data_IF_586708807554
#
_entry.id   IF_586708807554
#
_cell.length_a   1.000
_cell.length_b   1.000
_cell.length_c   1.000
_cell.angle_alpha   90.00
_cell.angle_beta   90.00
_cell.angle_gamma   90.00
#
_symmetry.space_group_name_H-M   'P 1'
#
loop_
_entity.id
_entity.type
_entity.pdbx_description
1 polymer ?
#
# COMPACT_ATOMS: atom_id res chain seq x y z
N UNK A 1 -24.23 -22.77 35.67
CA UNK A 1 -24.91 -23.34 34.44
C UNK A 1 -24.46 -21.87 33.12
N UNK A 2 -25.12 -20.58 34.02
CA UNK A 2 -25.47 -19.45 33.12
C UNK A 2 -23.86 -18.37 33.00
N UNK A 3 -23.00 -18.56 33.67
CA UNK A 3 -22.18 -18.18 33.28
C UNK A 3 -21.12 -18.33 32.14
N UNK A 4 -21.23 -19.64 32.31
CA UNK A 4 -20.47 -20.56 30.65
C UNK A 4 -21.40 -19.99 29.72
N UNK A 5 -22.62 -20.49 29.73
CA UNK A 5 -23.03 -19.40 28.23
C UNK A 5 -23.16 -17.91 28.46
N UNK A 6 -22.74 -17.23 29.56
CA UNK A 6 -22.48 -15.84 29.19
C UNK A 6 -21.38 -15.84 28.30
N UNK A 7 -19.97 -16.43 28.75
CA UNK A 7 -18.90 -16.64 28.49
C UNK A 7 -18.64 -16.96 26.33
N UNK A 8 -19.61 -18.09 26.71
CA UNK A 8 -19.84 -18.53 25.16
C UNK A 8 -20.26 -17.40 23.99
N UNK A 9 -21.43 -16.61 24.60
CA UNK A 9 -21.91 -15.58 23.96
C UNK A 9 -21.35 -14.45 23.97
N UNK A 10 -19.87 -14.31 24.90
CA UNK A 10 -18.91 -13.07 24.72
C UNK A 10 -17.72 -13.45 23.68
N UNK A 11 -17.53 -15.00 23.63
CA UNK A 11 -16.69 -15.53 22.85
C UNK A 11 -17.01 -15.20 21.61
N UNK A 12 -18.43 -15.45 20.92
CA UNK A 12 -18.73 -15.69 19.96
C UNK A 12 -19.38 -14.18 19.20
N UNK A 13 -19.54 -13.12 20.47
CA UNK A 13 -19.36 -12.03 20.09
C UNK A 13 -18.14 -11.35 19.61
N UNK A 14 -16.76 -11.50 20.42
CA UNK A 14 -15.65 -11.33 20.14
C UNK A 14 -15.64 -11.50 18.60
N UNK A 15 -15.72 -12.85 18.38
CA UNK A 15 -15.22 -13.39 17.09
C UNK A 15 -16.34 -12.67 15.85
N UNK A 16 -17.68 -12.65 16.57
CA UNK A 16 -18.23 -12.21 15.46
C UNK A 16 -17.71 -10.56 14.94
N UNK A 17 -17.41 -9.70 16.20
CA UNK A 17 -16.93 -8.65 15.76
C UNK A 17 -15.48 -8.63 15.02
N UNK A 18 -14.95 -9.31 15.38
CA UNK A 18 -13.42 -9.56 14.47
C UNK A 18 -14.02 -9.80 13.21
N UNK A 19 -14.96 -10.69 12.77
CA UNK A 19 -15.18 -11.76 11.58
C UNK A 19 -15.77 -9.91 10.90
N UNK A 20 -16.26 -9.12 11.37
CA UNK A 20 -17.12 -7.98 10.59
C UNK A 20 -16.08 -7.07 10.46
N UNK A 21 -15.17 -6.78 11.24
CA UNK A 21 -13.58 -5.75 10.72
C UNK A 21 -12.94 -6.39 9.92
N UNK A 22 -12.67 -7.78 9.47
CA UNK A 22 -12.17 -8.53 9.05
C UNK A 22 -13.02 -8.08 7.27
N UNK A 23 -14.54 -8.47 7.54
CA UNK A 23 -15.32 -8.53 6.42
C UNK A 23 -15.16 -6.66 5.86
N UNK A 24 -15.54 -6.12 6.67
CA UNK A 24 -15.18 -4.29 6.82
C UNK A 24 -13.43 -4.38 5.87
N UNK A 25 -12.72 -5.02 6.37
CA UNK A 25 -11.46 -4.97 5.60
C UNK A 25 -11.48 -5.70 4.57
N UNK A 26 -12.33 -6.27 3.86
CA UNK A 26 -12.64 -6.90 2.75
C UNK A 26 -14.25 -6.24 1.78
N UNK A 27 -14.44 -5.93 2.51
CA UNK A 27 -15.08 -4.95 1.51
C UNK A 27 -17.01 -5.57 1.83
N UNK A 28 -16.56 -6.31 2.33
CA UNK A 28 -18.46 -6.66 2.59
C UNK A 28 -19.07 -6.07 4.06
N UNK A 29 -19.70 -5.26 3.68
CA UNK A 29 -20.58 -4.44 4.69
C UNK A 29 -22.03 -4.39 4.67
N UNK A 30 -22.80 -5.26 5.74
CA UNK A 30 -24.15 -5.85 5.38
C UNK A 30 -24.56 -6.13 7.04
N UNK A 31 -23.19 -6.26 8.20
CA UNK A 31 -23.57 -6.38 9.79
C UNK A 31 -23.27 -5.41 10.21
N UNK A 32 -22.46 -4.67 10.45
CA UNK A 32 -22.29 -3.09 10.95
C UNK A 32 -23.10 -2.73 12.00
N UNK A 33 -23.93 -2.35 10.83
CA UNK A 33 -25.79 -1.40 10.99
C UNK A 33 -26.72 -2.28 12.38
N UNK A 34 -26.56 -4.15 12.11
CA UNK A 34 -27.36 -4.58 12.95
C UNK A 34 -26.52 -4.71 14.56
N UNK A 35 -25.45 -4.31 14.49
CA UNK A 35 -24.68 -4.39 15.99
C UNK A 35 -24.86 -3.10 16.45
N UNK A 36 -24.60 -2.07 15.76
CA UNK A 36 -24.51 -0.47 16.28
C UNK A 36 -26.30 0.03 16.49
N UNK A 37 -26.74 -0.93 16.84
CA UNK A 37 -28.51 -0.83 17.19
C UNK A 37 -28.99 -0.69 17.96
N UNK A 38 -27.89 -2.34 18.83
CA UNK A 38 -28.57 -3.42 19.78
C UNK A 38 -27.49 -3.33 21.09
N UNK A 39 -26.68 -2.64 21.06
CA UNK A 39 -25.64 -2.49 22.12
C UNK A 39 -25.56 -1.01 23.00
N UNK A 40 -26.18 -1.29 24.42
CA UNK A 40 -25.74 -0.12 25.46
C UNK A 40 -24.22 0.27 25.54
N UNK A 41 -24.24 1.87 26.02
CA UNK A 41 -23.70 3.08 25.94
C UNK A 41 -22.17 2.72 26.49
N UNK A 42 -22.41 2.00 27.63
CA UNK A 42 -21.37 1.48 28.36
C UNK A 42 -20.49 0.40 27.66
N UNK A 43 -20.84 -0.36 26.93
CA UNK A 43 -20.05 -1.40 26.39
C UNK A 43 -19.46 -1.04 24.88
N UNK A 44 -20.12 0.54 24.10
CA UNK A 44 -19.77 1.16 23.37
C UNK A 44 -18.43 1.71 23.46
N UNK A 45 -18.42 2.50 24.72
CA UNK A 45 -17.14 3.11 25.38
C UNK A 45 -15.76 2.14 25.47
N UNK A 46 -16.36 1.11 26.08
CA UNK A 46 -15.37 0.42 26.46
C UNK A 46 -14.17 -0.57 25.29
N UNK A 47 -15.08 -0.43 24.20
CA UNK A 47 -14.81 -1.50 23.09
C UNK A 47 -13.55 0.14 22.25
N UNK A 48 -14.69 1.32 22.24
CA UNK A 48 -13.87 2.44 22.01
C UNK A 48 -12.26 2.68 22.36
N UNK A 49 -12.47 2.60 23.83
CA UNK A 49 -10.91 2.62 24.82
C UNK A 49 -10.28 1.68 24.53
N UNK A 50 -10.20 0.57 24.20
CA UNK A 50 -9.78 -0.60 23.71
C UNK A 50 -9.03 -0.07 22.15
N UNK A 51 -10.09 0.13 21.54
CA UNK A 51 -9.57 0.24 20.32
C UNK A 51 -8.28 1.42 20.28
N UNK A 52 -9.17 3.02 21.17
CA UNK A 52 -7.90 3.44 21.12
C UNK A 52 -6.31 2.86 21.52
N UNK A 53 -6.61 2.87 22.69
CA UNK A 53 -5.15 1.96 23.25
C UNK A 53 -4.43 1.61 22.39
N UNK A 54 -5.09 0.33 21.56
CA UNK A 54 -4.63 -0.48 20.80
C UNK A 54 -3.81 -0.04 19.54
N UNK A 55 -4.33 1.70 19.20
CA UNK A 55 -3.93 2.20 17.91
C UNK A 55 -2.53 3.36 18.70
N UNK A 56 -2.85 3.69 19.72
CA UNK A 56 -1.46 4.11 20.07
C UNK A 56 -0.36 3.07 20.57
N UNK A 57 -0.82 1.73 21.20
CA UNK A 57 0.89 0.87 20.62
C UNK A 57 1.47 1.17 19.24
N UNK A 58 0.79 0.81 18.29
CA UNK A 58 1.15 0.66 16.95
C UNK A 58 1.30 1.80 16.56
N UNK A 59 1.13 3.24 16.60
CA UNK A 59 1.85 4.30 16.82
C UNK A 59 2.87 3.92 17.28
N UNK A 60 2.99 3.76 18.44
CA UNK A 60 4.73 3.82 19.25
C UNK A 60 5.63 3.28 19.16
N UNK A 61 5.05 1.91 18.60
CA UNK A 61 5.89 0.93 17.78
C UNK A 61 6.45 1.60 16.00
N UNK A 62 5.80 2.04 15.66
CA UNK A 62 6.36 2.66 14.60
C UNK A 62 7.46 3.62 14.21
N UNK A 63 7.14 4.50 15.52
CA UNK A 63 7.79 5.97 16.16
C UNK A 63 9.04 5.31 16.50
N UNK A 64 9.17 3.76 17.36
CA UNK A 64 10.70 3.57 17.67
C UNK A 64 11.42 2.71 16.89
N UNK A 65 10.53 2.31 15.21
CA UNK A 65 11.59 1.58 14.32
C UNK A 65 11.84 2.95 13.30
N UNK A 66 11.40 3.80 13.31
CA UNK A 66 11.66 5.23 12.49
C UNK A 66 12.72 5.75 13.25
N UNK A 67 12.81 5.67 14.56
CA UNK A 67 14.26 6.00 15.53
C UNK A 67 15.46 5.08 15.16
N UNK A 68 14.79 3.96 14.69
CA UNK A 68 16.29 2.42 14.78
C UNK A 68 16.61 2.70 13.62
N UNK A 69 15.80 3.15 12.47
CA UNK A 69 16.33 2.77 11.10
C UNK A 69 16.85 4.45 11.08
N UNK A 70 16.71 5.46 11.53
CA UNK A 70 17.37 7.11 11.18
C UNK A 70 18.85 6.81 11.93
N UNK A 71 19.22 6.20 12.58
CA UNK A 71 20.36 6.00 13.01
C UNK A 71 21.50 5.25 11.91
N UNK A 72 20.56 4.65 10.96
CA UNK A 72 21.39 4.19 9.90
C UNK A 72 22.19 5.06 8.79
N UNK A 73 23.22 5.92 9.31
CA UNK A 73 24.16 6.75 8.42
C UNK A 73 24.14 6.16 7.02
N UNK A 74 23.55 6.91 6.17
CA UNK A 74 23.57 7.07 4.55
C UNK A 74 25.04 8.01 4.29
N UNK A 75 25.72 7.99 3.22
CA UNK A 75 26.79 8.45 2.83
C UNK A 75 26.50 9.53 2.61
N UNK A 76 27.03 10.66 2.99
CA UNK A 76 26.64 12.32 2.41
C UNK A 76 26.37 12.38 0.84
N UNK A 77 26.95 11.60 0.06
CA UNK A 77 26.68 11.29 -1.03
C UNK A 77 26.25 9.94 -1.99
N UNK A 78 24.99 9.78 -2.29
CA UNK A 78 24.65 8.46 -2.84
C UNK A 78 24.49 8.40 -4.51
N UNK A 79 26.16 8.97 -5.04
CA UNK A 79 25.86 8.95 -6.68
C UNK A 79 25.66 7.99 -7.29
N UNK A 80 25.50 6.46 -7.05
CA UNK A 80 24.47 5.44 -7.73
C UNK A 80 23.86 4.72 -7.04
N UNK A 81 23.32 3.86 -7.51
CA UNK A 81 22.39 2.45 -7.00
C UNK A 81 23.45 1.77 -7.04
N UNK A 82 23.79 0.93 -5.80
CA UNK A 82 24.90 0.00 -5.60
C UNK A 82 24.14 -1.11 -4.58
N UNK A 83 24.75 -2.25 -4.55
CA UNK A 83 24.37 -3.30 -3.77
C UNK A 83 24.55 -2.84 -1.90
N UNK A 84 25.22 -1.58 -1.13
CA UNK A 84 25.19 -1.01 -0.21
C UNK A 84 23.57 -0.24 0.08
N UNK A 85 23.39 0.38 -1.57
CA UNK A 85 22.31 0.98 -1.32
C UNK A 85 20.88 0.05 -1.06
N UNK A 86 20.94 -0.58 -2.20
CA UNK A 86 20.05 -1.74 -2.30
C UNK A 86 19.69 -2.30 -1.04
N UNK A 87 21.10 -2.81 -0.22
CA UNK A 87 20.62 -3.37 1.42
C UNK A 87 19.57 -2.83 2.28
N UNK A 88 20.01 -1.40 2.21
CA UNK A 88 19.13 -0.88 3.17
C UNK A 88 17.34 -0.95 2.85
N UNK A 89 17.24 -1.13 1.45
CA UNK A 89 15.67 -1.58 1.20
C UNK A 89 15.69 -3.04 1.11
N UNK A 90 16.43 -3.92 1.10
CA UNK A 90 16.12 -5.63 1.05
C UNK A 90 15.92 -5.98 2.56
N UNK A 91 16.28 -5.00 3.71
CA UNK A 91 16.28 -5.17 4.69
C UNK A 91 14.86 -4.73 5.54
N UNK A 92 14.31 -3.73 4.86
CA UNK A 92 12.75 -3.17 4.99
C UNK A 92 11.73 -3.54 4.10
N UNK A 93 11.28 -5.21 3.79
CA UNK A 93 10.22 -5.62 3.20
C UNK A 93 9.20 -5.63 3.63
N UNK A 94 7.72 -5.12 3.15
CA UNK A 94 6.61 -5.72 3.97
C UNK A 94 5.82 -6.21 2.59
N UNK A 95 5.48 -7.37 3.13
CA UNK A 95 4.46 -8.32 2.57
C UNK A 95 2.85 -7.98 3.07
N UNK A 96 1.63 -7.57 2.44
CA UNK A 96 0.71 -6.81 2.69
C UNK A 96 -0.35 -8.18 3.18
N UNK A 97 0.40 -9.19 2.25
CA UNK A 97 -0.42 -10.17 2.76
C UNK A 97 -0.42 -10.86 4.14
N UNK A 98 0.66 -10.86 5.01
CA UNK A 98 1.23 -11.62 6.34
C UNK A 98 2.38 -10.70 7.19
N UNK A 99 2.03 -9.16 6.80
CA UNK A 99 3.01 -8.64 7.66
C UNK A 99 1.81 -8.01 8.09
N UNK A 100 2.41 -7.93 9.82
CA UNK A 100 1.23 -6.24 10.30
C UNK A 100 2.25 -5.22 9.81
N UNK A 101 1.16 -3.88 10.20
CA UNK A 101 1.82 -2.80 9.69
C UNK A 101 2.49 -2.45 10.63
N UNK A 102 3.86 -2.29 10.38
CA UNK A 102 5.24 -2.00 10.99
C UNK A 102 5.82 -0.55 9.94
N UNK A 103 5.37 -0.43 9.03
CA UNK A 103 5.93 0.74 8.10
C UNK A 103 5.69 1.76 8.96
N UNK A 104 7.24 2.49 8.92
CA UNK A 104 7.51 4.06 9.72
C UNK A 104 7.14 5.58 8.82
N UNK A 105 6.32 5.79 10.09
CA UNK A 105 5.85 7.14 10.00
C UNK A 105 6.65 8.03 9.77
N UNK A 106 7.96 8.16 8.94
CA UNK A 106 8.57 9.12 8.43
C UNK A 106 8.96 9.42 6.71
N UNK A 107 9.87 10.22 6.63
CA UNK A 107 10.21 10.66 4.97
C UNK A 107 11.05 9.27 4.41
N UNK A 108 10.76 9.23 3.21
CA UNK A 108 11.46 7.93 2.32
C UNK A 108 11.44 7.42 1.10
N UNK A 109 11.70 6.57 0.84
CA UNK A 109 11.29 6.15 -0.56
C UNK A 109 10.69 4.20 0.26
N UNK A 110 10.31 4.04 -1.50
CA UNK A 110 9.70 2.87 -1.85
C UNK A 110 10.09 2.59 -3.37
N UNK A 111 9.56 0.86 -3.39
CA UNK A 111 9.57 -0.10 -3.94
C UNK A 111 9.24 -1.00 -4.04
N UNK A 112 7.94 -0.95 -5.22
CA UNK A 112 6.60 -2.12 -5.19
C UNK A 112 7.59 -2.61 -6.18
N UNK A 113 7.17 -3.90 -6.22
CA UNK A 113 7.52 -5.37 -6.79
C UNK A 113 6.63 -6.40 -7.21
N UNK A 114 6.82 -7.01 -7.97
CA UNK A 114 5.62 -8.24 -8.08
C UNK A 114 6.11 -9.73 -7.37
N UNK A 115 5.51 -9.98 -6.42
CA UNK A 115 6.50 -11.60 -5.97
C UNK A 115 6.42 -12.65 -7.54
N UNK A 116 7.37 -13.70 -6.93
CA UNK A 116 7.31 -14.72 -7.66
C UNK A 116 6.70 -14.82 -8.28
N UNK A 117 6.48 -15.59 -9.86
CA UNK A 117 5.47 -15.87 -10.67
C UNK A 117 3.94 -15.13 -10.65
N UNK A 118 4.17 -13.73 -10.06
CA UNK A 118 3.17 -13.38 -10.52
C UNK A 118 3.30 -11.80 -11.63
N UNK A 119 2.60 -11.17 -12.37
CA UNK A 119 2.87 -10.84 -14.01
C UNK A 119 1.75 -9.82 -13.79
N UNK A 120 2.43 -8.43 -14.49
CA UNK A 120 1.09 -7.44 -15.06
C UNK A 120 0.55 -7.93 -15.70
N UNK A 121 -0.79 -7.36 -15.93
CA UNK A 121 -1.58 -7.61 -16.82
C UNK A 121 -1.70 -6.72 -18.37
N UNK A 122 -0.23 -6.56 -18.57
CA UNK A 122 -0.21 -5.73 -19.77
C UNK A 122 -0.03 -6.65 -20.93
N UNK A 123 -1.63 -6.62 -22.07
CA UNK A 123 -1.46 -7.21 -23.47
C UNK A 123 -0.85 -6.53 -24.33
N UNK A 124 -0.11 -7.75 -25.07
CA UNK A 124 0.71 -7.21 -26.04
C UNK A 124 2.35 -6.25 -25.92
N UNK A 125 2.70 -6.63 -24.60
CA UNK A 125 3.94 -5.92 -24.51
C UNK A 125 4.40 -6.90 -23.42
N UNK A 126 5.88 -7.66 -23.34
CA UNK A 126 6.77 -7.92 -22.98
C UNK A 126 7.65 -6.72 -21.82
N UNK A 127 7.12 -6.44 -20.45
CA UNK A 127 7.99 -5.47 -19.84
C UNK A 127 8.97 -6.12 -19.17
N UNK A 128 10.02 -5.56 -19.35
CA UNK A 128 11.67 -5.68 -18.89
C UNK A 128 11.81 -5.16 -17.38
N UNK A 129 12.01 -6.22 -16.50
CA UNK A 129 12.27 -5.93 -15.19
C UNK A 129 13.95 -6.20 -14.65
N UNK A 130 14.29 -4.98 -14.12
CA UNK A 130 15.16 -5.79 -13.02
C UNK A 130 14.70 -5.69 -11.50
N UNK A 131 15.61 -6.46 -11.03
CA UNK A 131 15.04 -7.13 -9.65
C UNK A 131 16.11 -6.78 -8.61
N UNK A 132 14.66 -7.04 -7.15
CA UNK A 132 15.74 -6.53 -6.19
C UNK A 132 15.30 -7.83 -5.52
N UNK A 133 16.32 -8.52 -5.01
CA UNK A 133 16.42 -10.38 -4.34
C UNK A 133 15.67 -10.97 -5.86
N UNK A 134 14.78 -11.40 -5.35
CA UNK A 134 13.89 -12.18 -6.52
C UNK A 134 12.38 -11.86 -6.82
N UNK A 135 12.49 -10.20 -6.49
CA UNK A 135 11.06 -9.44 -7.05
C UNK A 135 11.10 -8.74 -7.87
N UNK A 136 10.53 -8.78 -8.88
CA UNK A 136 10.60 -8.08 -10.24
C UNK A 136 10.16 -6.19 -9.94
N UNK A 137 10.58 -5.38 -9.70
CA UNK A 137 10.66 -4.05 -9.49
C UNK A 137 9.65 -3.26 -10.60
N UNK A 138 8.22 -2.92 -10.13
CA UNK A 138 7.15 -2.37 -11.33
C UNK A 138 6.99 -1.02 -10.65
N UNK A 139 7.26 -0.52 -9.63
CA UNK A 139 6.72 0.93 -9.35
C UNK A 139 7.91 1.49 -8.24
N UNK A 140 8.54 2.74 -8.29
CA UNK A 140 9.73 3.54 -7.75
C UNK A 140 8.74 4.73 -6.99
N UNK A 141 8.43 4.89 -5.68
CA UNK A 141 8.17 6.07 -5.04
C UNK A 141 8.61 6.77 -4.50
N UNK A 142 8.11 8.14 -3.86
CA UNK A 142 9.00 8.63 -2.62
C UNK A 142 7.84 8.92 -1.06
N UNK A 143 7.74 9.24 -0.47
CA UNK A 143 7.35 10.20 0.66
C UNK A 143 8.17 11.05 1.20
N UNK A 144 7.56 12.00 1.43
CA UNK A 144 8.56 13.53 2.42
C UNK A 144 8.03 13.32 3.56
N UNK A 145 6.81 13.17 3.75
CA UNK A 145 6.75 13.15 5.09
C UNK A 145 6.33 11.62 6.18
N UNK A 146 6.02 10.73 5.22
CA UNK A 146 5.69 9.40 5.58
C UNK A 146 5.00 8.48 4.98
N UNK A 147 6.06 7.29 4.85
CA UNK A 147 5.89 6.36 4.35
C UNK A 147 4.47 5.41 4.70
N UNK A 148 4.40 5.44 6.06
CA UNK A 148 2.94 4.93 6.19
C UNK A 148 1.72 5.55 5.69
N UNK A 149 1.50 7.22 5.05
CA UNK A 149 0.45 7.67 5.14
C UNK A 149 -0.05 7.69 3.77
N UNK A 150 1.82 7.94 2.72
CA UNK A 150 1.53 7.60 1.31
C UNK A 150 1.71 6.20 0.69
N UNK A 151 2.31 5.01 1.56
CA UNK A 151 2.46 3.87 0.93
C UNK A 151 1.33 2.73 1.52
N UNK A 152 1.10 2.59 2.89
CA UNK A 152 0.59 1.95 3.23
C UNK A 152 -1.66 2.23 3.07
N UNK A 153 -1.05 3.81 3.65
CA UNK A 153 -2.54 4.25 3.51
C UNK A 153 -3.05 4.35 2.03
N UNK A 154 -2.16 4.72 1.12
CA UNK A 154 -2.77 5.20 -0.28
C UNK A 154 -2.76 3.70 -1.46
N UNK A 155 -2.00 3.31 -1.21
CA UNK A 155 -1.59 1.76 -2.25
C UNK A 155 -2.17 0.74 -1.65
N UNK A 156 -1.93 0.09 -0.60
CA UNK A 156 -2.21 -0.98 0.22
C UNK A 156 -3.69 -0.90 1.08
N UNK A 157 -4.25 0.01 1.29
CA UNK A 157 -5.34 0.65 1.94
C UNK A 157 -6.91 1.24 1.33
N UNK A 158 -7.71 0.73 0.76
CA UNK A 158 -8.83 0.97 0.73
C UNK A 158 -9.55 1.51 -0.96
N UNK A 159 -10.71 2.38 -1.14
CA UNK A 159 -11.04 3.19 -2.63
C UNK A 159 -10.05 4.38 -2.27
N UNK A 160 -8.92 4.46 -3.22
CA UNK A 160 -7.67 5.54 -3.36
C UNK A 160 -7.47 5.84 -4.56
N UNK A 161 -8.20 5.33 -5.78
CA UNK A 161 -7.22 5.12 -7.10
C UNK A 161 -7.04 6.76 -7.40
N UNK A 162 -8.26 7.65 -6.79
CA UNK A 162 -8.20 8.77 -6.88
C UNK A 162 -6.60 9.35 -6.53
N UNK A 163 -6.29 9.10 -5.55
CA UNK A 163 -4.98 10.01 -5.09
C UNK A 163 -3.52 8.96 -5.28
N UNK A 164 -3.52 7.43 -5.72
CA UNK A 164 -2.85 6.53 -5.81
C UNK A 164 -2.54 6.31 -7.36
N UNK A 165 -1.31 7.27 -7.95
CA UNK A 165 -1.10 6.24 -9.81
C UNK A 165 -0.65 5.30 -9.90
N UNK A 166 -0.22 4.58 -8.92
CA UNK A 166 0.12 2.93 -8.93
C UNK A 166 -1.75 2.06 -9.20
N UNK A 167 -2.38 2.60 -8.47
CA UNK A 167 -3.43 1.71 -8.44
C UNK A 167 -4.54 1.82 -9.49
N UNK A 168 -4.27 3.49 -9.97
CA UNK A 168 -4.65 3.75 -11.26
C UNK A 168 -4.05 2.77 -12.48
N UNK A 169 -2.75 2.78 -12.50
CA UNK A 169 -2.04 2.17 -13.37
C UNK A 169 -2.70 0.90 -13.50
N UNK A 170 -2.82 0.21 -12.33
CA UNK A 170 -2.89 -0.99 -12.05
C UNK A 170 -4.34 -1.80 -12.40
N UNK A 171 -5.35 -0.48 -12.24
CA UNK A 171 -6.63 -1.13 -12.83
C UNK A 171 -7.00 -0.73 -13.85
N UNK A 172 -6.59 0.01 -14.63
CA UNK A 172 -6.56 0.54 -16.12
C UNK A 172 -6.32 -1.02 -16.51
N UNK A 173 -4.92 -1.48 -16.14
CA UNK A 173 -4.38 -2.70 -17.09
C UNK A 173 -5.08 -4.18 -16.77
N UNK A 174 -5.71 -4.15 -15.69
CA UNK A 174 -7.03 -4.93 -15.71
C UNK A 174 -8.23 -4.76 -16.60
N UNK A 175 -8.12 -3.41 -17.53
CA UNK A 175 -9.47 -3.52 -18.18
C UNK A 175 -10.98 -2.38 -17.33
N UNK A 176 -10.50 -1.95 -16.10
CA UNK A 176 -11.05 -1.43 -15.50
C UNK A 176 -11.70 0.18 -15.63
N UNK A 177 -13.03 0.47 -15.85
CA UNK A 177 -13.70 1.70 -15.99
C UNK A 177 -13.49 2.73 -15.10
N UNK A 178 -12.57 3.61 -15.36
CA UNK A 178 -12.49 4.78 -14.51
C UNK A 178 -14.32 5.32 -14.46
N UNK A 179 -14.02 6.16 -13.46
CA UNK A 179 -15.47 7.25 -12.89
C UNK A 179 -15.00 8.48 -12.64
N UNK A 180 -15.79 9.54 -12.75
CA UNK A 180 -15.57 10.83 -11.96
C UNK A 180 -15.27 10.89 -10.24
N UNK A 181 -14.02 11.16 -9.84
CA UNK A 181 -14.15 11.27 -8.19
C UNK A 181 -15.63 12.05 -7.44
N UNK A 182 -15.04 13.31 -7.90
CA UNK A 182 -16.33 14.23 -7.54
C UNK A 182 -17.01 14.77 -8.71
N UNK A 183 -18.19 15.34 -8.25
CA UNK A 183 -19.24 16.06 -9.48
C UNK A 183 -18.89 17.47 -9.59
N UNK A 184 -17.78 18.16 -8.89
CA UNK A 184 -17.33 19.18 -9.91
C UNK A 184 -16.55 18.89 -10.69
N UNK A 185 -15.56 20.33 -10.71
CA UNK A 185 -14.80 20.86 -11.83
C UNK A 185 -13.54 20.05 -12.36
N UNK A 186 -12.68 19.46 -11.07
CA UNK A 186 -11.61 18.95 -11.07
C UNK A 186 -11.85 16.98 -11.80
N UNK A 187 -11.23 17.38 -13.26
CA UNK A 187 -11.04 15.80 -13.95
C UNK A 187 -10.35 14.82 -13.40
N UNK A 188 -10.53 14.86 -11.67
CA UNK A 188 -9.93 13.66 -11.09
C UNK A 188 -10.50 12.45 -11.42
N UNK A 189 -10.12 10.99 -11.35
CA UNK A 189 -11.06 10.07 -11.73
C UNK A 189 -10.43 8.95 -10.32
N UNK A 190 -11.68 8.07 -10.56
CA UNK A 190 -11.38 6.45 -9.38
C UNK A 190 -11.95 5.76 -10.10
N UNK A 191 -11.82 4.56 -9.13
CA UNK A 191 -12.75 3.29 -9.43
C UNK A 191 -14.16 3.18 -8.94
N UNK A 192 -14.67 2.21 -9.45
CA UNK A 192 -15.89 2.12 -9.02
C UNK A 192 -15.80 1.11 -7.19
N UNK A 193 -16.33 1.08 -6.20
CA UNK A 193 -16.05 0.34 -5.39
C UNK A 193 -15.73 -1.12 -5.28
N UNK A 194 -16.13 -1.67 -6.31
CA UNK A 194 -16.33 -3.08 -6.33
C UNK A 194 -14.95 -3.21 -7.33
N UNK A 195 -14.50 -2.35 -8.32
CA UNK A 195 -13.03 -2.50 -8.70
C UNK A 195 -12.10 -2.39 -8.26
N UNK A 196 -12.25 -0.79 -7.28
CA UNK A 196 -10.98 -1.01 -6.16
C UNK A 196 -10.60 -2.00 -5.45
N UNK A 197 -11.85 -2.87 -4.48
CA UNK A 197 -11.33 -4.00 -4.01
C UNK A 197 -10.62 -5.52 -4.69
N UNK A 198 -11.33 -5.14 -5.95
CA UNK A 198 -10.40 -6.26 -7.03
C UNK A 198 -9.05 -5.80 -7.24
N UNK A 199 -8.91 -4.85 -6.97
CA UNK A 199 -7.73 -4.03 -7.27
C UNK A 199 -6.65 -4.09 -6.05
N UNK A 200 -7.18 -4.11 -5.07
CA UNK A 200 -6.63 -4.08 -3.49
C UNK A 200 -6.03 -5.53 -3.36
N UNK A 201 -7.60 -6.92 -3.99
CA UNK A 201 -6.71 -7.89 -3.72
C UNK A 201 -6.11 -8.57 -4.70
N UNK A 202 -5.98 -8.14 -5.54
CA UNK A 202 -4.57 -8.42 -6.80
C UNK A 202 -3.39 -7.83 -6.23
N UNK A 203 -3.45 -6.52 -5.50
CA UNK A 203 -1.90 -5.87 -4.88
C UNK A 203 -1.56 -7.15 -3.82
N UNK A 204 -2.75 -7.33 -2.79
CA UNK A 204 -2.17 -7.81 -1.78
C UNK A 204 -1.42 -9.62 -2.15
N UNK A 205 -1.96 -10.22 -3.14
CA UNK A 205 -1.85 -10.92 -3.87
C UNK A 205 -0.59 -11.09 -3.90
N UNK A 206 0.02 -10.19 -5.37
CA UNK A 206 0.66 -9.83 -6.24
C UNK A 206 2.03 -9.48 -5.66
N UNK A 207 1.68 -7.90 -4.94
CA UNK A 207 2.98 -7.49 -4.96
C UNK A 207 3.38 -7.58 -3.22
N UNK A 208 4.96 -7.31 -3.58
CA UNK A 208 5.07 -6.79 -1.56
C UNK A 208 6.19 -4.84 -2.59
N UNK A 209 6.51 -4.40 -0.83
CA UNK A 209 7.28 -3.70 -0.86
C UNK A 209 8.08 -3.48 -0.28
N UNK A 210 9.08 -2.59 -1.04
CA UNK A 210 10.78 -2.59 0.29
C UNK A 210 10.50 -0.67 0.00
N UNK A 211 11.21 -0.62 1.40
CA UNK A 211 11.22 0.75 1.84
C UNK A 211 12.55 0.98 2.35
N UNK A 212 12.74 2.26 2.68
CA UNK A 212 14.01 2.57 2.88
C UNK A 212 13.79 4.66 3.69
N UNK A 213 13.73 4.33 4.85
CA UNK A 213 13.61 5.65 5.71
C UNK A 213 14.99 6.84 5.04
N UNK A 214 14.71 7.92 5.06
CA UNK A 214 15.68 9.07 4.51
C UNK A 214 15.40 9.94 4.50
N UNK A 215 16.35 11.20 4.72
CA UNK A 215 15.68 12.49 4.53
C UNK A 215 15.96 13.04 2.92
N UNK A 216 17.12 12.54 2.21
CA UNK A 216 17.76 12.56 0.88
C UNK A 216 16.95 12.23 -0.12
N UNK A 217 15.16 11.77 -0.15
CA UNK A 217 13.99 10.67 -0.73
C UNK A 217 13.78 11.29 -1.68
N UNK A 218 14.22 12.64 -2.26
CA UNK A 218 14.29 13.38 -3.94
C UNK A 218 15.54 13.07 -4.56
N UNK A 219 16.51 12.88 -4.26
CA UNK A 219 17.92 12.09 -5.01
C UNK A 219 17.79 10.34 -5.15
N UNK A 220 17.37 10.30 -3.91
CA UNK A 220 17.44 8.45 -3.91
C UNK A 220 16.02 8.09 -5.10
N UNK A 221 15.22 9.11 -4.91
CA UNK A 221 13.78 8.64 -5.88
C UNK A 221 14.61 8.52 -7.45
N UNK A 222 15.23 9.68 -7.84
CA UNK A 222 15.93 9.91 -8.88
C UNK A 222 16.90 8.63 -9.51
N UNK A 223 17.52 8.35 -8.31
CA UNK A 223 18.45 7.53 -8.78
C UNK A 223 18.10 5.94 -9.31
N UNK A 224 17.19 5.74 -8.10
CA UNK A 224 16.40 4.57 -8.04
C UNK A 224 15.33 4.47 -9.58
N UNK A 225 14.94 5.25 -9.78
CA UNK A 225 14.40 5.32 -11.39
C UNK A 225 15.15 5.25 -12.65
N UNK A 226 16.32 5.75 -12.40
CA UNK A 226 17.45 5.54 -13.26
C UNK A 226 18.24 4.29 -13.23
N UNK A 227 18.08 3.60 -12.41
CA UNK A 227 18.39 2.32 -12.00
C UNK A 227 17.27 1.25 -12.27
N UNK A 228 16.06 1.22 -11.72
CA UNK A 228 15.24 0.22 -12.71
C UNK A 228 14.45 0.02 -13.12
N UNK A 229 14.21 1.63 -14.25
CA UNK A 229 13.29 1.92 -14.92
C UNK A 229 12.11 1.03 -15.28
N UNK A 230 11.49 0.98 -14.17
CA UNK A 230 10.19 0.42 -14.00
C UNK A 230 8.58 0.83 -14.96
N UNK A 231 8.16 -0.16 -15.03
CA UNK A 231 7.10 0.00 -16.15
C UNK A 231 5.88 0.83 -15.90
N UNK A 232 5.45 1.12 -14.44
CA UNK A 232 4.50 2.21 -14.24
C UNK A 232 4.66 3.76 -13.39
N UNK A 233 6.26 3.75 -13.77
CA UNK A 233 6.02 4.95 -13.16
C UNK A 233 6.10 6.14 -14.64
N UNK A 234 5.13 6.74 -15.05
CA UNK A 234 4.99 7.46 -16.04
C UNK A 234 5.75 8.95 -16.15
N UNK A 235 6.29 9.15 -15.35
CA UNK A 235 7.16 10.36 -15.00
C UNK A 235 9.02 10.42 -14.46
N UNK A 236 9.55 10.93 -14.84
CA UNK A 236 11.37 11.06 -14.00
C UNK A 236 12.13 9.69 -14.50
N UNK A 237 12.14 9.43 -15.61
CA UNK A 237 12.66 8.37 -16.69
C UNK A 237 13.11 8.56 -17.75
N UNK A 238 14.42 8.24 -18.30
CA UNK A 238 15.36 9.19 -19.59
C UNK A 238 15.39 7.89 -20.36
N UNK A 239 15.06 6.43 -19.22
CA UNK A 239 15.51 5.08 -20.21
C UNK A 239 14.37 4.94 -21.33
N UNK A 240 15.08 3.99 -22.47
CA UNK A 240 14.15 3.44 -23.25
C UNK A 240 13.45 2.70 -23.30
N UNK A 241 14.45 1.68 -21.86
CA UNK A 241 13.43 0.60 -21.37
C UNK A 241 12.31 0.96 -20.86
N UNK A 242 11.21 0.11 -21.67
CA UNK A 242 9.52 -0.07 -21.14
C UNK A 242 8.89 1.40 -21.62
N UNK A 243 9.81 1.98 -22.31
CA UNK A 243 9.54 3.88 -23.08
C UNK A 243 7.86 2.87 -23.58
N UNK A 244 7.49 2.60 -24.13
CA UNK A 244 6.34 2.07 -24.93
C UNK A 244 5.61 2.04 -24.35
N UNK A 245 5.90 0.72 -22.76
CA UNK A 245 4.54 0.54 -22.27
C UNK A 245 4.40 1.39 -21.14
N UNK A 246 4.98 2.32 -20.92
CA UNK A 246 4.69 3.72 -20.30
C UNK A 246 4.07 4.77 -20.95
N UNK A 247 4.25 4.68 -22.39
CA UNK A 247 3.26 5.58 -23.22
C UNK A 247 2.28 4.94 -23.26
N UNK A 248 2.22 4.02 -23.63
CA UNK A 248 0.62 3.45 -23.79
C UNK A 248 -0.13 2.95 -22.78
N UNK A 249 0.82 3.28 -21.44
CA UNK A 249 -0.14 2.90 -19.77
C UNK A 249 -1.01 4.55 -19.68
N UNK A 250 0.18 5.51 -19.99
CA UNK A 250 -0.32 6.89 -19.83
C UNK A 250 -1.09 6.99 -20.96
N UNK A 251 -1.54 6.49 -21.97
CA UNK A 251 -2.68 6.73 -23.23
C UNK A 251 -3.80 6.21 -22.38
N UNK A 252 -3.80 4.68 -22.01
CA UNK A 252 -4.91 4.20 -21.59
C UNK A 252 -5.39 4.90 -20.07
N UNK A 253 -4.93 5.49 -19.02
CA UNK A 253 -5.21 6.40 -18.27
C UNK A 253 -5.73 7.64 -18.17
N UNK A 254 -5.54 8.01 -19.54
CA UNK A 254 -6.08 9.74 -20.13
C UNK A 254 -7.33 9.39 -20.63
N UNK A 255 -7.83 8.36 -21.42
CA UNK A 255 -8.92 7.81 -22.02
C UNK A 255 -9.82 7.98 -21.07
#
# INVERSE_FOLDING_TARGET
MLALLFFLFFFLFILLYLIDRIMFFFGFSIHANLIHKTMGMQKKEKIRKAVYKWEDGYKKKRRNISKEISTKILPESINKVDKSLLKFFEDNLFDPAIHSITIPDSPGNYIIALKPNSKLAIKGFNPVYKQIKKYNVIYVGKASKSLYKRDYKQHFKGNNSGSSTLRKSIGVLMGLKKIKRDLGVNNKTKFEIRDEERITNWMHKNLVMFYFVNEQYDAVEQKLLDYFSPPLNLKGINSEINKEIRQYLFTIRNK
#
